data_IF_176243665391
#
_entry.id   IF_176243665391
#
_cell.length_a   1.000
_cell.length_b   1.000
_cell.length_c   1.000
_cell.angle_alpha   90.00
_cell.angle_beta   90.00
_cell.angle_gamma   90.00
#
_symmetry.space_group_name_H-M   'P 1'
#
loop_
_entity.id
_entity.type
_entity.pdbx_description
1 polymer ?
#
# COMPACT_ATOMS: atom_id res chain seq x y z
N UNK A 1 14.59 6.58 14.13
CA UNK A 1 13.72 7.08 13.08
C UNK A 1 12.95 6.15 12.38
N UNK A 2 13.83 4.67 11.74
CA UNK A 2 12.81 3.63 11.34
C UNK A 2 11.62 2.89 12.49
N UNK A 3 12.54 3.04 14.08
CA UNK A 3 11.66 2.27 14.81
C UNK A 3 10.35 3.30 15.02
N UNK A 4 10.14 4.63 15.48
CA UNK A 4 9.01 5.35 15.30
C UNK A 4 8.32 4.82 14.48
N UNK A 5 8.99 4.96 12.75
CA UNK A 5 7.82 4.58 11.90
C UNK A 5 7.16 3.24 11.90
N UNK A 6 7.63 2.62 12.10
CA UNK A 6 7.43 1.07 12.01
C UNK A 6 6.02 1.27 13.48
N UNK A 7 6.25 1.44 14.88
CA UNK A 7 5.50 1.60 15.92
C UNK A 7 4.09 2.33 15.26
N UNK A 8 3.99 3.62 14.59
CA UNK A 8 3.46 4.61 13.96
C UNK A 8 2.64 4.02 13.13
N UNK A 9 3.14 2.86 12.28
CA UNK A 9 1.95 2.23 11.37
C UNK A 9 1.59 1.15 11.84
N UNK A 10 2.19 0.37 12.86
CA UNK A 10 1.19 -0.64 13.32
C UNK A 10 0.36 0.12 14.25
N UNK A 11 0.77 0.69 14.83
CA UNK A 11 -0.94 1.48 15.96
C UNK A 11 -1.69 2.02 14.78
N UNK A 12 -0.92 2.37 13.60
CA UNK A 12 -2.38 3.11 12.37
C UNK A 12 -3.02 2.15 11.77
N UNK A 13 -2.56 0.94 11.92
CA UNK A 13 -2.96 -0.74 11.00
C UNK A 13 -3.94 -1.18 12.36
N UNK A 14 -3.83 -0.70 13.62
CA UNK A 14 -4.49 -1.48 14.51
C UNK A 14 -6.01 -1.08 14.81
N UNK A 15 -6.13 0.15 13.98
CA UNK A 15 -7.48 0.95 14.18
C UNK A 15 -8.47 0.48 12.97
N UNK A 16 -8.00 0.55 12.59
CA UNK A 16 -8.94 -0.08 10.92
C UNK A 16 -7.93 -1.03 9.46
N UNK A 17 -8.75 -1.93 9.16
CA UNK A 17 -8.23 -2.95 8.13
C UNK A 17 -8.07 -1.72 6.77
N UNK A 18 -8.84 -1.24 6.78
CA UNK A 18 -9.23 0.19 5.63
C UNK A 18 -8.55 1.08 5.03
N UNK A 19 -7.37 1.25 6.01
CA UNK A 19 -6.16 2.05 6.60
C UNK A 19 -5.48 1.17 5.56
N UNK A 20 -5.36 0.40 6.18
CA UNK A 20 -3.92 -0.71 5.69
C UNK A 20 -4.11 -0.89 4.11
N UNK A 21 -5.40 -1.31 3.71
CA UNK A 21 -5.30 -1.95 2.55
C UNK A 21 -5.26 0.20 1.44
N UNK A 22 -5.86 0.67 2.11
CA UNK A 22 -5.68 2.52 1.32
C UNK A 22 -4.01 2.84 1.44
N UNK A 23 -3.04 2.34 1.72
CA UNK A 23 -1.84 2.51 1.94
C UNK A 23 -1.32 1.78 -0.04
N UNK A 24 -1.87 0.35 0.38
CA UNK A 24 -1.42 -0.51 -0.56
C UNK A 24 -1.90 -0.08 -1.85
N UNK A 25 -3.31 0.25 -2.13
CA UNK A 25 -3.76 0.95 -3.15
C UNK A 25 -2.97 2.39 -3.53
N UNK A 26 -2.71 3.32 -2.89
CA UNK A 26 -2.01 4.56 -2.79
C UNK A 26 -0.08 4.61 -3.12
N UNK A 27 0.34 3.04 -3.05
CA UNK A 27 1.30 3.23 -3.18
C UNK A 27 1.69 1.87 -4.01
N UNK A 28 1.17 1.21 -4.37
CA UNK A 28 1.68 -0.08 -5.50
C UNK A 28 -0.13 -0.20 -6.20
N UNK A 29 -0.91 0.12 -6.13
CA UNK A 29 -2.23 0.28 -7.11
C UNK A 29 -2.27 -0.92 -7.07
N UNK A 30 -2.63 -1.60 -5.60
CA UNK A 30 -3.70 -3.03 -5.69
C UNK A 30 -4.57 -2.59 -4.76
N UNK A 31 -5.61 -3.04 -5.52
CA UNK A 31 -7.23 -2.91 -5.41
C UNK A 31 -7.97 -3.85 -4.94
N UNK A 32 -8.36 -3.55 -3.47
CA UNK A 32 -9.11 -4.70 -2.89
C UNK A 32 -10.19 -5.37 -3.85
N UNK A 33 -10.31 -6.50 -3.54
CA UNK A 33 -11.30 -7.87 -3.93
C UNK A 33 -12.69 -7.70 -2.73
N UNK A 34 -13.39 -8.44 -3.70
CA UNK A 34 -14.81 -8.49 -3.04
C UNK A 34 -14.90 -9.77 -1.71
N UNK A 35 -13.80 -10.50 -2.43
CA UNK A 35 -13.22 -11.80 -1.56
C UNK A 35 -12.31 -11.88 -0.39
N UNK A 36 -11.88 -10.70 -0.05
CA UNK A 36 -10.96 -10.52 0.83
C UNK A 36 -11.61 -10.05 2.07
N UNK A 37 -11.66 -10.30 3.34
CA UNK A 37 -12.12 -10.71 4.63
C UNK A 37 -11.80 -9.01 5.88
N UNK A 38 -11.92 -8.04 4.65
CA UNK A 38 -12.25 -6.71 5.29
C UNK A 38 -13.40 -6.39 6.46
N UNK A 39 -14.21 -7.14 5.64
CA UNK A 39 -15.64 -6.05 6.81
C UNK A 39 -15.78 -7.40 8.03
N UNK A 40 -15.28 -8.45 7.90
CA UNK A 40 -15.02 -9.32 9.40
C UNK A 40 -14.64 -9.12 9.82
N UNK A 41 -13.00 -8.40 9.31
CA UNK A 41 -11.64 -7.77 10.39
C UNK A 41 -12.07 -6.36 10.89
N UNK A 42 -12.90 -5.75 10.20
CA UNK A 42 -13.64 -4.49 10.65
C UNK A 42 -14.58 -4.63 11.74
N UNK A 43 -15.60 -5.60 11.68
CA UNK A 43 -16.37 -6.41 12.61
C UNK A 43 -15.69 -6.76 14.08
N UNK A 44 -14.78 -7.54 13.53
CA UNK A 44 -13.45 -7.95 14.79
C UNK A 44 -13.20 -6.46 15.60
N UNK A 45 -12.86 -5.77 15.14
CA UNK A 45 -12.14 -4.47 15.55
C UNK A 45 -13.23 -3.68 16.28
N UNK A 46 -14.65 -3.89 15.84
CA UNK A 46 -15.58 -2.82 16.42
C UNK A 46 -15.69 -3.90 17.93
N UNK A 47 -15.83 -5.19 17.49
CA UNK A 47 -16.43 -5.76 18.73
C UNK A 47 -14.72 -5.31 20.05
N UNK A 48 -13.82 -5.43 19.82
CA UNK A 48 -12.52 -5.02 20.52
C UNK A 48 -12.58 -3.50 20.92
N UNK A 49 -13.51 -2.97 20.13
CA UNK A 49 -13.44 -1.39 20.84
C UNK A 49 -14.45 -1.59 21.71
N UNK A 50 -16.05 -2.10 21.61
CA UNK A 50 -16.91 -2.54 22.84
C UNK A 50 -16.32 -3.11 23.87
N UNK A 51 -15.46 -4.38 23.91
CA UNK A 51 -15.08 -4.91 24.69
C UNK A 51 -13.63 -3.81 26.26
N UNK A 52 -12.90 -3.05 25.34
CA UNK A 52 -12.28 -2.27 25.55
C UNK A 52 -12.56 -1.14 26.16
N UNK A 53 -13.44 -0.10 25.29
CA UNK A 53 -14.00 1.31 25.56
C UNK A 53 -15.34 1.35 26.05
N UNK A 54 -15.98 0.00 26.84
CA UNK A 54 -17.52 0.09 26.98
C UNK A 54 -17.85 -1.28 27.72
N UNK A 55 -17.12 -1.73 28.46
CA UNK A 55 -17.04 -2.57 29.14
C UNK A 55 -17.70 -3.90 28.80
N UNK A 56 -17.36 -3.90 27.62
CA UNK A 56 -18.03 -5.22 27.08
C UNK A 56 -19.25 -5.37 26.42
N UNK A 57 -19.80 -4.07 26.43
CA UNK A 57 -21.45 -3.49 25.50
C UNK A 57 -20.99 -2.71 24.73
N UNK A 58 -22.71 -2.87 23.80
CA UNK A 58 -22.41 -2.58 22.46
C UNK A 58 -23.05 -1.19 22.72
N UNK A 59 -23.03 -0.41 21.45
CA UNK A 59 -24.42 0.93 21.43
C UNK A 59 -25.32 0.95 22.10
N UNK A 60 -26.10 -0.15 21.56
CA UNK A 60 -27.52 -0.36 22.62
C UNK A 60 -27.29 -1.00 24.37
N UNK A 61 -26.48 -1.47 24.42
CA UNK A 61 -26.26 -1.64 26.20
C UNK A 61 -26.38 -3.08 25.89
N UNK A 62 -26.08 -4.06 25.26
CA UNK A 62 -25.95 -5.47 25.14
C UNK A 62 -24.43 -5.45 25.51
N UNK A 63 -24.80 -6.88 26.06
CA UNK A 63 -23.14 -7.86 26.09
C UNK A 63 -22.56 -8.24 24.48
N UNK A 64 -21.90 -7.62 24.75
CA UNK A 64 -20.65 -8.42 23.21
C UNK A 64 -20.02 -9.56 24.33
N UNK A 65 -20.31 -10.86 23.62
CA UNK A 65 -20.05 -12.14 23.75
C UNK A 65 -18.67 -13.23 22.93
N UNK A 66 -17.13 -13.08 23.22
CA UNK A 66 -16.66 -13.63 22.02
C UNK A 66 -16.55 -14.73 22.63
N UNK A 67 -16.08 -15.58 21.91
CA UNK A 67 -15.96 -17.51 21.15
C UNK A 67 -14.68 -17.83 21.12
N UNK A 68 -14.25 -19.07 21.38
CA UNK A 68 -12.97 -19.47 21.04
C UNK A 68 -12.79 -19.61 19.41
N UNK A 69 -13.97 -19.80 18.69
CA UNK A 69 -14.59 -19.77 17.70
C UNK A 69 -14.18 -18.57 16.53
N UNK A 70 -14.52 -17.39 17.54
CA UNK A 70 -14.76 -16.01 16.80
C UNK A 70 -13.41 -15.86 16.57
N UNK A 71 -12.59 -16.00 17.42
CA UNK A 71 -10.99 -15.88 17.79
C UNK A 71 -10.06 -16.41 16.93
N UNK A 72 -10.33 -17.63 16.60
CA UNK A 72 -9.65 -18.27 15.26
C UNK A 72 -10.45 -18.27 14.05
N UNK A 73 -11.32 -17.67 13.62
CA UNK A 73 -11.61 -17.24 12.40
C UNK A 73 -11.37 -15.98 11.84
N UNK A 74 -11.23 -14.82 13.04
CA UNK A 74 -10.42 -13.78 13.41
C UNK A 74 -8.69 -14.29 12.47
N UNK A 75 -8.42 -14.99 13.01
CA UNK A 75 -6.93 -15.15 13.09
C UNK A 75 -6.70 -15.83 11.36
N UNK A 76 -7.54 -16.84 11.07
CA UNK A 76 -7.81 -17.10 9.64
C UNK A 76 -8.19 -16.35 8.60
N UNK A 77 -9.03 -14.88 8.57
CA UNK A 77 -9.15 -13.76 8.16
C UNK A 77 -7.96 -13.28 7.70
N UNK A 78 -7.43 -13.12 9.18
CA UNK A 78 -5.97 -11.83 9.49
C UNK A 78 -4.76 -12.49 8.20
N UNK A 79 -4.90 -13.74 8.43
CA UNK A 79 -4.07 -14.42 7.73
C UNK A 79 -4.15 -14.52 5.93
N UNK A 80 -5.69 -14.49 5.85
CA UNK A 80 -5.69 -14.96 3.78
C UNK A 80 -5.39 -13.21 3.52
N UNK A 81 -6.14 -12.47 4.32
CA UNK A 81 -5.62 -10.96 3.80
C UNK A 81 -4.10 -10.93 3.86
N UNK A 82 -3.14 -10.88 4.87
CA UNK A 82 -1.50 -11.05 4.51
C UNK A 82 -1.24 -11.69 3.15
N UNK A 83 -1.90 -13.03 3.47
CA UNK A 83 -0.94 -13.89 1.97
C UNK A 83 -1.64 -12.91 1.00
N UNK A 84 -3.38 -12.52 0.62
CA UNK A 84 -3.50 -11.95 -0.67
C UNK A 84 -2.63 -10.62 -1.34
N UNK A 85 -2.46 -9.86 -0.05
CA UNK A 85 -1.78 -8.67 -0.25
C UNK A 85 -0.12 -8.85 -0.38
N UNK A 86 0.67 -10.05 -0.16
CA UNK A 86 1.78 -10.57 -0.24
C UNK A 86 1.61 -10.72 -2.04
N UNK A 87 0.81 -11.78 -2.35
CA UNK A 87 0.73 -11.84 -3.65
C UNK A 87 0.31 -10.61 -4.54
N UNK A 88 -0.33 -9.95 -4.75
CA UNK A 88 -0.97 -8.73 -5.08
C UNK A 88 0.06 -7.89 -5.63
N UNK A 89 1.19 -7.83 -3.84
CA UNK A 89 2.23 -6.98 -4.38
C UNK A 89 3.19 -7.71 -5.10
N UNK A 90 3.59 -9.01 -4.88
CA UNK A 90 4.02 -9.66 -5.88
C UNK A 90 4.01 -9.31 -7.40
N UNK A 91 2.73 -9.39 -7.92
CA UNK A 91 2.25 -9.48 -9.27
C UNK A 91 2.62 -7.34 -9.52
N UNK A 92 2.22 -6.84 -8.33
CA UNK A 92 2.31 -5.28 -9.07
C UNK A 92 4.14 -4.86 -9.41
N UNK A 93 5.03 -5.38 -8.06
CA UNK A 93 6.23 -5.46 -8.53
C UNK A 93 7.04 -6.02 -10.12
N UNK A 94 6.25 -7.08 -10.17
CA UNK A 94 6.32 -8.07 -11.77
C UNK A 94 6.36 -6.77 -12.75
N UNK A 95 5.13 -5.94 -12.81
CA UNK A 95 4.32 -5.46 -13.80
C UNK A 95 5.63 -4.51 -13.55
N UNK A 96 5.82 -3.71 -12.49
CA UNK A 96 6.50 -2.26 -12.47
C UNK A 96 7.79 -2.46 -13.36
N UNK A 97 8.51 -3.78 -12.93
CA UNK A 97 9.88 -4.03 -13.35
C UNK A 97 9.51 -3.93 -14.93
N UNK A 98 8.90 -4.88 -15.62
CA UNK A 98 8.32 -4.79 -16.86
C UNK A 98 7.77 -3.64 -17.59
N UNK A 99 7.03 -2.59 -17.21
CA UNK A 99 7.13 -1.33 -17.65
C UNK A 99 8.68 -0.54 -17.45
N UNK A 100 9.43 -0.70 -16.32
CA UNK A 100 10.37 0.33 -16.51
C UNK A 100 11.62 -0.12 -17.23
N UNK A 101 11.21 -1.54 -18.11
CA UNK A 101 12.11 -2.10 -18.87
C UNK A 101 11.82 -1.96 -20.33
N UNK A 102 10.57 -1.97 -20.81
CA UNK A 102 9.92 -1.49 -21.93
C UNK A 102 10.37 0.09 -21.97
N UNK A 103 9.82 1.10 -21.23
CA UNK A 103 10.48 2.57 -21.05
C UNK A 103 11.47 2.64 -21.43
N UNK A 104 12.63 1.95 -21.22
CA UNK A 104 13.85 2.17 -21.41
C UNK A 104 14.50 1.74 -22.57
N UNK A 105 13.93 0.43 -23.20
CA UNK A 105 14.29 0.07 -24.21
C UNK A 105 13.51 0.81 -25.59
N UNK A 106 12.57 1.48 -25.33
CA UNK A 106 12.13 3.05 -26.20
C UNK A 106 12.82 4.37 -25.92
N UNK A 107 13.04 4.60 -24.93
CA UNK A 107 14.44 5.47 -24.58
C UNK A 107 15.95 5.10 -25.74
N UNK A 108 15.94 3.89 -25.90
CA UNK A 108 16.97 3.64 -26.85
C UNK A 108 16.50 3.55 -28.28
N UNK A 109 15.30 3.51 -28.46
CA UNK A 109 14.61 3.05 -29.86
C UNK A 109 14.22 4.39 -30.45
N UNK A 110 14.45 5.88 -30.07
CA UNK A 110 14.05 7.04 -30.38
C UNK A 110 15.02 7.14 -31.45
N UNK A 111 14.21 7.48 -32.78
CA UNK A 111 14.88 8.22 -33.65
C UNK A 111 15.58 9.44 -33.49
N UNK A 112 17.22 9.32 -33.54
CA UNK A 112 17.79 10.78 -33.45
C UNK A 112 17.22 11.05 -34.73
N UNK A 113 15.87 11.98 -34.62
CA UNK A 113 15.43 12.70 -35.21
C UNK A 113 16.83 13.92 -35.55
N UNK A 114 17.21 13.62 -36.51
CA UNK A 114 18.31 14.98 -37.35
C UNK A 114 17.93 16.46 -37.04
N UNK A 115 18.86 17.27 -35.71
CA UNK A 115 18.67 18.68 -35.73
C UNK A 115 18.36 19.60 -36.91
N UNK A 116 17.76 19.82 -37.42
CA UNK A 116 17.73 20.68 -38.54
C UNK A 116 17.94 21.73 -37.77
N UNK A 117 19.37 22.71 -38.39
CA UNK A 117 19.46 23.89 -37.69
C UNK A 117 19.02 24.91 -38.44
N UNK A 118 18.43 25.88 -37.25
CA UNK A 118 17.99 27.09 -37.40
C UNK A 118 18.49 27.77 -36.60
N UNK A 119 19.68 28.55 -37.51
CA UNK A 119 20.03 30.28 -36.48
C UNK A 119 19.32 30.71 -36.01
N UNK A 120 19.65 31.32 -35.04
CA UNK A 120 19.19 32.51 -34.46
C UNK A 120 19.68 32.73 -32.81
N UNK A 121 20.33 33.01 -32.36
CA UNK A 121 20.31 34.01 -30.96
C UNK A 121 20.37 33.16 -29.48
N UNK A 122 21.67 32.74 -29.34
CA UNK A 122 22.44 32.98 -28.32
C UNK A 122 21.64 33.36 -26.79
N UNK A 123 21.84 32.77 -26.08
CA UNK A 123 22.31 32.61 -24.35
C UNK A 123 22.55 31.75 -23.63
N UNK A 124 23.76 31.39 -23.07
CA UNK A 124 24.31 30.45 -22.23
C UNK A 124 24.63 31.45 -21.29
N UNK A 125 24.68 31.32 -19.91
CA UNK A 125 26.06 30.41 -19.44
C UNK A 125 25.32 29.13 -18.50
N UNK A 126 26.24 27.81 -18.57
CA UNK A 126 27.67 27.73 -17.64
C UNK A 126 26.58 27.77 -16.19
N UNK A 127 26.68 26.34 -15.48
CA UNK A 127 27.77 25.68 -14.86
C UNK A 127 27.41 24.10 -14.95
N UNK A 128 28.50 23.36 -15.04
CA UNK A 128 28.58 21.95 -15.33
C UNK A 128 28.66 21.49 -13.74
N UNK A 129 28.42 20.31 -13.52
CA UNK A 129 28.79 19.93 -12.12
C UNK A 129 29.18 18.31 -12.71
N UNK A 130 30.37 18.24 -12.91
CA UNK A 130 31.13 16.58 -13.12
C UNK A 130 30.84 15.82 -11.48
N UNK A 131 30.49 14.58 -11.34
CA UNK A 131 31.36 14.46 -10.33
C UNK A 131 31.78 12.73 -11.23
N UNK A 132 33.12 12.51 -10.53
CA UNK A 132 33.87 10.98 -10.97
C UNK A 132 33.40 10.08 -10.73
N UNK A 133 33.98 8.72 -11.29
CA UNK A 133 33.94 7.55 -11.08
C UNK A 133 33.67 6.91 -9.58
#
# INVERSE_FOLDING_TARGET
>A
MIKAIKEYLISASWHSTNKVVGRYKATFDINVQKEWPIDEIEIATQKRNHLVHRGGKDKEGNSVVITEQDLDMLLDHAQSLGEKLFDSLGVALQKKMRANFESRVWLVVLPIKSKKLIRGRQCLPEDYFLLPN
#
